data_IF_561275757591
#
_entry.id   IF_561275757591
#
_cell.length_a   1.000
_cell.length_b   1.000
_cell.length_c   1.000
_cell.angle_alpha   90.00
_cell.angle_beta   90.00
_cell.angle_gamma   90.00
#
_symmetry.space_group_name_H-M   'P 1'
#
loop_
_entity.id
_entity.type
_entity.pdbx_description
1 polymer ?
#
# COMPACT_ATOMS: atom_id res chain seq x y z
N UNK A 1 -4.96 15.05 -0.61
CA UNK A 1 -6.37 14.35 -0.56
C UNK A 1 -6.05 13.24 0.55
N UNK A 2 -6.80 12.26 0.73
CA UNK A 2 -7.34 11.50 1.64
C UNK A 2 -7.02 9.84 0.95
N UNK A 3 -5.57 9.19 1.70
CA UNK A 3 -4.93 8.29 1.24
C UNK A 3 -5.10 7.10 1.88
N UNK A 4 -5.45 5.82 1.40
CA UNK A 4 -5.31 4.31 1.89
C UNK A 4 -4.17 4.19 1.69
N UNK A 5 -3.36 3.36 2.86
CA UNK A 5 -2.46 2.10 2.47
C UNK A 5 -3.16 0.71 3.21
N UNK A 6 -3.15 -0.19 2.22
CA UNK A 6 -3.75 -0.92 2.48
C UNK A 6 -3.15 -2.67 2.53
N UNK A 7 -3.11 -3.75 3.55
CA UNK A 7 -2.31 -4.88 3.34
C UNK A 7 -3.66 -6.03 3.20
N UNK A 8 -4.20 -6.31 2.48
CA UNK A 8 -4.68 -7.64 2.53
C UNK A 8 -4.43 -8.66 3.53
N UNK A 9 -4.99 -9.23 3.95
CA UNK A 9 -4.92 -10.10 4.75
C UNK A 9 -4.41 -11.71 3.99
N UNK A 10 -3.49 -12.50 4.22
CA UNK A 10 -2.98 -13.65 3.55
C UNK A 10 -4.11 -14.58 3.83
N UNK A 11 -5.26 -14.78 4.23
CA UNK A 11 -6.02 -16.38 4.23
C UNK A 11 -5.64 -17.32 4.36
N UNK A 12 -4.30 -17.50 5.21
CA UNK A 12 -3.34 -18.57 5.06
C UNK A 12 -3.30 -19.09 6.67
N UNK A 13 -2.23 -18.17 7.03
CA UNK A 13 -1.26 -18.47 8.24
C UNK A 13 -2.19 -18.04 9.62
N UNK A 14 -3.12 -17.10 9.22
CA UNK A 14 -3.36 -15.83 10.35
C UNK A 14 -2.88 -15.32 10.85
N UNK A 15 -2.00 -15.02 10.48
CA UNK A 15 -0.46 -14.66 11.08
C UNK A 15 -0.49 -13.02 11.31
N UNK A 16 -0.26 -12.51 12.81
CA UNK A 16 -0.53 -11.37 13.10
C UNK A 16 1.16 -10.82 13.05
N UNK A 17 1.34 -10.25 12.26
CA UNK A 17 3.26 -9.98 12.42
C UNK A 17 2.26 -8.14 11.69
N UNK A 18 2.56 -6.81 11.98
CA UNK A 18 1.97 -5.86 10.97
C UNK A 18 3.47 -5.12 10.07
N UNK A 19 2.97 -4.96 9.11
CA UNK A 19 3.76 -4.62 8.01
C UNK A 19 4.03 -3.08 8.23
N UNK A 20 5.54 -3.18 8.18
CA UNK A 20 6.32 -1.66 8.55
C UNK A 20 6.09 -0.80 7.16
N UNK A 21 5.99 -1.23 6.11
CA UNK A 21 5.68 -0.28 4.78
C UNK A 21 4.86 0.44 5.14
N UNK A 22 3.68 0.33 5.79
CA UNK A 22 3.05 0.98 5.90
C UNK A 22 2.88 2.46 6.50
N UNK A 23 3.81 2.17 7.83
CA UNK A 23 4.07 3.58 8.64
C UNK A 23 5.23 4.46 8.37
N UNK A 24 6.14 3.67 7.39
CA UNK A 24 7.36 4.31 6.45
C UNK A 24 6.27 5.23 6.08
N UNK A 25 5.57 4.76 4.89
CA UNK A 25 5.27 5.50 3.90
C UNK A 25 4.21 6.66 4.10
N UNK A 26 3.38 6.29 5.41
CA UNK A 26 2.62 7.47 6.17
C UNK A 26 3.70 8.52 6.26
N UNK A 27 4.96 7.80 7.10
CA UNK A 27 5.68 9.43 7.52
C UNK A 27 6.47 9.95 6.15
N UNK A 28 6.52 9.36 5.27
CA UNK A 28 7.44 9.90 4.09
C UNK A 28 5.74 10.75 2.97
N UNK A 29 5.04 10.38 3.59
CA UNK A 29 3.85 11.27 2.47
C UNK A 29 3.70 12.63 2.35
N UNK A 30 3.98 13.50 1.49
CA UNK A 30 3.89 15.15 1.52
C UNK A 30 2.83 15.61 2.11
N UNK A 31 3.43 16.71 2.86
CA UNK A 31 2.07 17.40 4.08
C UNK A 31 0.92 17.64 3.39
N UNK A 32 0.02 18.00 3.79
CA UNK A 32 -1.58 18.18 3.50
C UNK A 32 -2.31 16.86 2.91
N UNK A 33 -1.55 16.02 3.48
CA UNK A 33 -2.49 14.57 3.19
C UNK A 33 -2.80 14.03 4.11
N UNK A 34 -3.71 12.85 4.16
CA UNK A 34 -4.20 12.62 5.43
C UNK A 34 -4.40 10.95 5.02
N UNK A 35 -4.06 10.11 5.88
CA UNK A 35 -3.20 8.29 5.49
C UNK A 35 -4.09 7.59 6.66
N UNK A 36 -4.80 6.93 5.98
CA UNK A 36 -5.39 5.79 7.04
C UNK A 36 -4.76 4.37 6.57
N UNK A 37 -4.46 3.58 8.08
CA UNK A 37 -4.23 2.25 7.08
C UNK A 37 -5.15 1.50 7.60
N UNK A 38 -5.18 0.31 6.71
CA UNK A 38 -5.22 -0.98 7.24
C UNK A 38 -4.19 -2.15 7.05
N UNK A 39 -4.73 -2.83 8.03
CA UNK A 39 -3.50 -4.23 7.92
C UNK A 39 -4.77 -5.32 8.16
N UNK A 40 -5.17 -5.86 7.14
CA UNK A 40 -5.73 -7.10 6.63
C UNK A 40 -5.68 -7.80 8.11
N UNK A 41 -4.49 -8.11 8.40
CA UNK A 41 -4.11 -9.20 9.29
C UNK A 41 -4.90 -8.74 10.60
N UNK A 42 -4.76 -7.37 10.90
CA UNK A 42 -5.48 -7.26 12.04
C UNK A 42 -7.01 -6.69 12.21
N UNK A 43 -7.32 -6.20 10.56
CA UNK A 43 -9.10 -6.27 10.35
C UNK A 43 -9.02 -6.20 9.07
N UNK A 44 -9.58 -7.79 8.61
CA UNK A 44 -9.02 -8.49 7.84
C UNK A 44 -11.23 -8.19 7.22
N UNK A 45 -10.97 -7.81 5.49
CA UNK A 45 -11.98 -7.23 4.79
C UNK A 45 -12.14 -8.00 3.73
N UNK A 46 -13.33 -8.13 3.23
CA UNK A 46 -13.55 -8.42 2.08
C UNK A 46 -13.98 -7.47 0.93
N UNK A 47 -14.33 -7.99 -0.10
CA UNK A 47 -14.32 -7.22 -1.36
C UNK A 47 -15.31 -6.07 -1.48
N UNK A 48 -16.49 -6.16 -0.50
CA UNK A 48 -17.90 -5.39 -0.51
C UNK A 48 -17.30 -4.58 0.56
N UNK A 49 -16.91 -5.13 1.79
CA UNK A 49 -16.21 -3.86 2.39
C UNK A 49 -15.17 -2.69 2.49
N UNK A 50 -13.98 -3.49 1.82
CA UNK A 50 -13.26 -2.54 1.47
C UNK A 50 -13.65 -1.64 0.34
N UNK A 51 -14.51 -1.92 -0.40
CA UNK A 51 -14.98 -0.82 -1.78
C UNK A 51 -16.00 0.33 -0.77
N UNK A 52 -16.41 -0.05 0.08
CA UNK A 52 -17.47 0.28 0.97
C UNK A 52 -16.61 1.91 1.21
N UNK A 53 -15.75 1.18 2.53
CA UNK A 53 -14.35 2.10 2.93
C UNK A 53 -14.02 2.93 2.31
N UNK A 54 -13.67 2.53 0.70
CA UNK A 54 -12.99 3.80 0.23
C UNK A 54 -14.15 4.70 -0.32
N UNK A 55 -15.39 4.36 0.08
CA UNK A 55 -16.40 5.04 -0.47
C UNK A 55 -16.55 6.03 0.27
N UNK A 56 -17.15 5.32 1.94
CA UNK A 56 -17.33 6.08 2.93
C UNK A 56 -15.97 7.49 3.19
N UNK A 57 -15.23 6.55 3.47
CA UNK A 57 -13.96 7.64 3.85
C UNK A 57 -13.29 8.59 2.66
N UNK A 58 -13.87 8.30 1.52
CA UNK A 58 -13.87 9.34 0.42
C UNK A 58 -12.13 9.29 -0.16
N UNK A 59 -11.61 8.01 -0.05
CA UNK A 59 -10.34 7.82 -0.53
C UNK A 59 -10.30 7.72 -1.74
N UNK A 60 -8.96 9.25 -2.26
CA UNK A 60 -8.54 9.35 -3.49
C UNK A 60 -7.23 8.72 -4.29
N UNK A 61 -6.82 7.91 -3.28
CA UNK A 61 -5.57 7.04 -3.65
C UNK A 61 -5.35 5.80 -3.00
N UNK A 62 -4.86 4.92 -3.40
CA UNK A 62 -4.32 3.52 -2.33
C UNK A 62 -3.18 2.90 -2.48
N UNK A 63 -2.73 2.69 -1.64
CA UNK A 63 -1.04 2.04 -1.84
C UNK A 63 -1.51 0.63 -1.32
N UNK A 64 -0.91 -0.42 -2.28
CA UNK A 64 -1.33 -2.27 -1.88
C UNK A 64 0.29 -2.24 -1.93
N UNK A 65 0.28 -3.46 -0.70
CA UNK A 65 1.47 -3.87 -0.74
C UNK A 65 1.19 -5.47 -0.78
N UNK A 66 2.21 -6.08 -1.66
CA UNK A 66 1.69 -7.27 -1.68
C UNK A 66 3.33 -7.96 -1.82
N UNK A 67 3.26 -9.53 -0.66
CA UNK A 67 4.16 -10.45 -1.33
C UNK A 67 3.65 -11.81 -1.77
N UNK A 68 4.12 -12.71 -2.59
CA UNK A 68 3.83 -13.60 -3.75
C UNK A 68 2.76 -14.66 -3.11
N UNK A 69 3.16 -15.10 -1.78
CA UNK A 69 1.64 -15.53 -1.09
C UNK A 69 0.45 -15.01 -0.73
N UNK A 70 0.45 -13.69 -0.85
CA UNK A 70 -0.60 -12.75 -0.90
C UNK A 70 -1.01 -12.23 -2.74
N UNK A 71 -0.76 -12.28 -3.42
CA UNK A 71 -1.07 -11.81 -4.75
C UNK A 71 -2.25 -12.06 -5.43
N UNK A 72 -2.83 -13.44 -5.51
CA UNK A 72 -3.93 -13.52 -5.60
C UNK A 72 -4.86 -12.46 -4.89
N UNK A 73 -5.40 -12.40 -3.67
CA UNK A 73 -6.22 -11.67 -2.95
C UNK A 73 -6.22 -10.32 -2.78
N UNK A 74 -4.45 -10.11 -3.20
CA UNK A 74 -4.09 -8.21 -3.20
C UNK A 74 -4.37 -8.06 -4.62
N UNK A 75 -4.76 -8.37 -6.04
CA UNK A 75 -5.52 -8.38 -7.18
C UNK A 75 -6.85 -8.23 -6.97
N UNK A 76 -7.43 -9.34 -6.12
CA UNK A 76 -9.03 -9.35 -6.15
C UNK A 76 -9.63 -8.26 -5.63
N UNK A 77 -8.50 -7.50 -4.75
CA UNK A 77 -8.85 -6.09 -4.00
C UNK A 77 -8.62 -5.01 -4.58
N UNK A 78 -7.27 -5.18 -5.50
CA UNK A 78 -7.03 -3.84 -6.00
C UNK A 78 -8.11 -3.91 -7.28
N UNK A 79 -8.67 -5.00 -8.05
CA UNK A 79 -9.77 -4.88 -8.81
C UNK A 79 -10.75 -3.93 -8.45
N UNK A 80 -11.60 -4.00 -7.08
CA UNK A 80 -12.53 -4.08 -6.83
C UNK A 80 -12.28 -2.50 -6.32
N UNK A 81 -11.50 -2.25 -5.76
CA UNK A 81 -10.88 -0.76 -5.10
C UNK A 81 -10.79 0.00 -6.91
N UNK A 82 -10.07 -0.66 -7.84
CA UNK A 82 -10.23 -0.09 -9.17
C UNK A 82 -11.72 0.44 -9.40
N UNK A 83 -12.69 -0.67 -9.07
CA UNK A 83 -14.09 -0.22 -10.08
C UNK A 83 -14.69 0.80 -9.18
N UNK A 84 -13.83 1.34 -8.20
CA UNK A 84 -14.64 2.32 -7.70
C UNK A 84 -14.62 3.67 -8.07
N UNK A 85 -13.48 3.88 -9.21
CA UNK A 85 -12.86 4.91 -9.44
C UNK A 85 -11.84 5.65 -9.06
N UNK A 86 -11.17 5.10 -8.12
CA UNK A 86 -10.19 5.74 -7.32
C UNK A 86 -8.63 4.84 -7.53
N UNK A 87 -7.81 5.03 -8.07
CA UNK A 87 -6.92 4.79 -8.67
C UNK A 87 -5.71 4.14 -7.45
N UNK A 88 -5.17 2.81 -8.19
CA UNK A 88 -4.72 1.70 -7.09
C UNK A 88 -3.02 1.51 -7.23
N UNK A 89 -2.18 2.31 -6.73
CA UNK A 89 -0.60 1.88 -6.66
C UNK A 89 -0.29 0.98 -5.78
N UNK A 90 0.05 -0.45 -6.52
CA UNK A 90 0.52 -1.41 -6.32
C UNK A 90 2.53 -1.05 -5.39
N UNK A 91 2.66 -2.62 -4.92
CA UNK A 91 4.21 -2.45 -4.16
C UNK A 91 4.39 -3.70 -3.78
N UNK A 92 5.60 -3.78 -3.33
CA UNK A 92 6.08 -5.09 -2.60
C UNK A 92 6.92 -5.71 -3.43
N UNK A 93 7.32 -6.99 -3.03
CA UNK A 93 8.30 -8.23 -3.54
C UNK A 93 7.46 -8.58 -4.96
N UNK A 94 6.67 -9.10 -5.09
CA UNK A 94 6.02 -10.08 -6.08
C UNK A 94 5.61 -9.18 -6.86
N UNK A 95 5.30 -7.14 -6.52
CA UNK A 95 5.06 -6.41 -8.21
C UNK A 95 6.34 -5.76 -8.58
N UNK A 96 6.96 -5.96 -7.44
CA UNK A 96 9.12 -5.49 -8.23
C UNK A 96 9.19 -6.79 -8.92
N UNK A 97 8.81 -7.76 -8.98
CA UNK A 97 9.62 -9.02 -9.78
C UNK A 97 8.85 -9.47 -10.53
N UNK A 98 7.03 -8.95 -10.96
CA UNK A 98 5.75 -9.50 -11.83
C UNK A 98 5.47 -8.51 -12.31
N UNK A 99 5.82 -7.05 -12.21
CA UNK A 99 5.47 -5.84 -12.84
C UNK A 99 4.32 -6.06 -13.69
N UNK A 100 4.63 -6.93 -15.00
CA UNK A 100 3.91 -6.71 -16.11
C UNK A 100 2.71 -7.32 -15.69
N UNK A 101 2.74 -8.55 -14.51
CA UNK A 101 1.20 -9.48 -14.47
C UNK A 101 0.53 -7.92 -13.52
N UNK A 102 1.17 -7.19 -12.71
CA UNK A 102 0.27 -6.03 -11.89
C UNK A 102 -0.61 -5.30 -13.06
N UNK A 103 0.19 -4.75 -14.12
CA UNK A 103 -0.01 -3.97 -15.22
C UNK A 103 -0.74 -4.27 -16.78
N UNK A 104 -0.82 -5.79 -15.97
CA UNK A 104 -1.65 -6.31 -17.06
C UNK A 104 -0.53 -6.60 -18.89
N UNK A 105 -0.10 -6.70 -18.56
CA UNK A 105 0.83 -6.42 -20.08
C UNK A 105 1.30 -7.80 -20.25
N UNK A 106 1.28 -8.78 -19.89
CA UNK A 106 1.57 -9.95 -20.21
C UNK A 106 0.12 -11.13 -20.22
N UNK A 107 -0.27 -10.28 -20.26
CA UNK A 107 -1.89 -10.60 -21.46
C UNK A 107 -3.32 -11.12 -20.24
N UNK A 108 -2.52 -11.10 -18.89
CA UNK A 108 -3.56 -11.42 -17.87
C UNK A 108 -4.96 -10.16 -17.77
N UNK A 109 -5.24 -10.03 -16.50
CA UNK A 109 -6.28 -8.37 -16.50
C UNK A 109 -5.15 -7.25 -15.77
N UNK A 110 -5.63 -6.15 -15.98
CA UNK A 110 -4.84 -5.10 -15.51
C UNK A 110 -4.95 -4.68 -14.04
N UNK A 111 -4.51 -4.96 -12.52
CA UNK A 111 -4.59 -4.83 -11.34
C UNK A 111 -4.38 -3.45 -11.09
N UNK A 112 -3.53 -2.81 -11.36
CA UNK A 112 -3.16 -1.96 -10.84
C UNK A 112 -3.20 -0.65 -11.60
N UNK A 113 -3.24 0.60 -11.37
CA UNK A 113 -3.35 1.77 -12.56
C UNK A 113 -1.57 2.30 -12.18
N UNK A 114 -0.91 2.40 -11.16
CA UNK A 114 0.81 2.17 -11.08
C UNK A 114 1.38 0.85 -10.18
N UNK A 115 2.51 0.86 -10.38
CA UNK A 115 3.46 0.18 -9.72
C UNK A 115 4.82 0.41 -8.94
N UNK A 116 5.25 0.20 -8.15
CA UNK A 116 6.39 1.16 -6.93
C UNK A 116 7.03 -0.02 -7.27
N UNK A 117 8.42 0.07 -8.07
CA UNK A 117 9.17 -1.23 -7.74
C UNK A 117 10.12 -1.10 -7.12
N UNK A 118 11.06 -1.94 -6.16
CA UNK A 118 12.21 -1.84 -5.10
C UNK A 118 11.01 -1.06 -3.92
N UNK A 119 12.38 -0.88 -3.20
CA UNK A 119 12.19 0.55 -2.32
C UNK A 119 11.29 1.68 -2.39
N UNK A 120 9.76 2.03 -1.63
CA UNK A 120 9.78 3.17 -2.72
C UNK A 120 9.47 4.00 -1.62
N UNK A 121 10.76 4.39 -0.60
CA UNK A 121 10.88 5.77 0.35
C UNK A 121 10.97 6.65 -0.77
N UNK A 122 11.94 6.45 -1.63
CA UNK A 122 12.33 7.45 -3.14
C UNK A 122 10.72 8.03 -3.84
N UNK A 123 10.12 7.10 -4.43
CA UNK A 123 9.13 7.11 -5.01
C UNK A 123 8.10 7.35 -4.44
N UNK A 124 7.50 7.01 -3.27
CA UNK A 124 6.62 7.35 -2.45
C UNK A 124 5.71 8.69 -3.15
N UNK A 125 6.54 9.72 -2.50
CA UNK A 125 6.44 11.07 -2.07
C UNK A 125 5.78 11.50 -3.80
N UNK A 126 6.39 10.93 -4.81
CA UNK A 126 6.69 11.38 -6.43
C UNK A 126 5.00 11.16 -6.72
N UNK A 127 5.06 9.67 -6.87
CA UNK A 127 3.20 8.78 -6.34
C UNK A 127 2.38 9.66 -6.19
N UNK A 128 2.36 10.09 -4.84
CA UNK A 128 1.58 11.15 -4.21
C UNK A 128 1.01 12.67 -5.04
N UNK A 129 2.31 12.82 -5.57
CA UNK A 129 2.15 14.08 -5.91
C UNK A 129 1.50 14.01 -7.42
N UNK A 130 1.83 13.06 -8.13
CA UNK A 130 1.20 12.80 -9.44
C UNK A 130 0.04 12.36 -9.78
N UNK A 131 -0.41 11.47 -8.48
CA UNK A 131 -1.83 10.98 -8.48
C UNK A 131 -2.67 12.16 -7.95
N UNK A 132 -2.04 13.28 -6.98
CA UNK A 132 -2.82 14.46 -6.67
C UNK A 132 -3.00 15.24 -8.48
N UNK A 133 -2.38 15.68 -8.71
CA UNK A 133 -2.15 16.19 -9.96
C UNK A 133 -3.48 15.66 -11.93
N UNK A 134 -3.37 14.30 -10.75
CA UNK A 134 -3.58 13.21 -12.27
C UNK A 134 -2.95 12.62 -13.24
N UNK A 135 -1.41 12.26 -12.94
CA UNK A 135 -0.67 12.09 -13.55
C UNK A 135 0.57 10.85 -13.41
N UNK A 136 -0.20 9.78 -12.77
CA UNK A 136 0.05 8.92 -12.12
C UNK A 136 0.64 8.35 -13.49
N UNK A 137 1.97 7.85 -13.61
CA UNK A 137 3.18 6.86 -14.31
C UNK A 137 2.74 5.55 -14.01
N UNK A 138 3.12 4.59 -15.08
CA UNK A 138 2.62 3.09 -14.78
C UNK A 138 3.64 2.78 -14.18
N UNK A 139 5.09 3.17 -14.21
CA UNK A 139 5.73 2.56 -13.42
C UNK A 139 6.69 3.94 -12.74
N UNK A 140 7.01 3.05 -11.43
CA UNK A 140 8.19 4.00 -10.12
C UNK A 140 9.10 3.17 -9.97
N UNK A 141 10.08 3.66 -10.33
CA UNK A 141 11.54 2.58 -10.08
C UNK A 141 12.42 3.71 -9.38
N UNK A 142 12.99 3.04 -8.17
CA UNK A 142 14.39 4.04 -7.25
C UNK A 142 15.56 3.61 -8.59
N UNK A 143 15.73 4.58 -9.42
CA UNK A 143 16.89 4.37 -9.97
C UNK A 143 17.81 5.46 -10.21
N UNK A 144 19.00 5.40 -10.09
CA UNK A 144 20.29 6.38 -10.03
C UNK A 144 20.53 6.52 -11.83
N UNK A 145 21.12 7.67 -12.00
CA UNK A 145 21.34 8.43 -13.10
C UNK A 145 21.73 7.26 -14.37
N UNK A 146 22.48 6.18 -14.16
CA UNK A 146 22.52 5.41 -14.87
C UNK A 146 21.37 4.07 -14.99
N UNK A 147 20.24 4.08 -14.47
CA UNK A 147 19.32 3.80 -14.64
C UNK A 147 19.21 2.00 -13.56
N UNK A 148 20.51 2.38 -12.79
CA UNK A 148 20.56 1.10 -12.08
C UNK A 148 19.55 1.47 -10.69
N UNK A 149 19.41 0.29 -10.34
CA UNK A 149 18.27 0.28 -8.89
C UNK A 149 19.30 0.79 -7.67
N UNK A 150 18.51 1.76 -6.67
CA UNK A 150 19.33 2.51 -5.89
C UNK A 150 18.63 2.03 -4.36
N UNK A 151 19.18 1.46 -3.56
CA UNK A 151 18.12 1.40 -2.13
C UNK A 151 18.66 2.53 -1.27
N UNK A 152 17.67 2.92 -0.21
CA UNK A 152 17.50 4.00 0.21
C UNK A 152 18.63 4.03 1.08
N UNK A 153 19.27 5.12 1.44
CA UNK A 153 20.21 5.15 2.88
C UNK A 153 19.64 5.13 3.95
N UNK A 154 20.05 4.12 5.02
CA UNK A 154 19.27 3.92 5.92
C UNK A 154 19.77 5.11 7.12
N UNK A 155 20.56 6.09 6.72
CA UNK A 155 21.44 7.27 7.53
C UNK A 155 20.90 8.00 6.73
N UNK A 156 20.43 9.48 6.96
CA UNK A 156 18.84 8.97 8.23
C UNK A 156 18.17 8.27 7.78
N UNK A 157 17.10 7.10 8.50
CA UNK A 157 16.29 6.57 8.38
C UNK A 157 14.84 7.48 8.58
N UNK A 158 13.83 7.18 8.32
CA UNK A 158 12.75 8.80 8.73
C UNK A 158 12.37 8.16 10.01
N UNK A 159 11.38 9.03 10.74
CA UNK A 159 11.70 8.87 11.97
C UNK A 159 9.74 8.37 11.99
N UNK A 160 9.46 7.27 12.58
CA UNK A 160 8.40 6.78 12.62
C UNK A 160 7.50 7.38 13.72
N UNK A 161 6.52 8.29 13.77
CA UNK A 161 6.16 9.07 15.33
C UNK A 161 5.09 8.19 16.00
N UNK A 162 6.43 6.97 16.37
CA UNK A 162 5.01 5.91 17.40
C UNK A 162 4.13 6.50 18.26
N UNK A 163 4.81 7.35 19.45
CA UNK A 163 3.92 7.71 20.02
C UNK A 163 2.67 8.39 19.77
N UNK A 164 2.57 8.68 18.48
CA UNK A 164 1.12 9.73 18.07
C UNK A 164 0.44 8.46 17.19
N UNK A 165 0.67 7.36 16.75
CA UNK A 165 -0.03 6.66 16.27
C UNK A 165 -1.14 6.07 16.77
N UNK A 166 -2.37 5.69 15.68
CA UNK A 166 -3.58 4.99 16.09
C UNK A 166 -3.25 3.35 15.47
N UNK A 167 -2.73 3.15 17.13
CA UNK A 167 -2.39 1.41 16.91
C UNK A 167 -3.64 0.19 17.59
N UNK A 168 -4.62 1.32 17.64
CA UNK A 168 -5.74 0.35 18.11
C UNK A 168 -6.33 -0.69 17.39
N UNK A 169 -6.36 -0.66 16.30
CA UNK A 169 -6.52 -2.23 14.93
C UNK A 169 -5.82 -3.44 15.66
N UNK A 170 -4.27 -2.79 16.12
CA UNK A 170 -3.75 -3.91 16.81
C UNK A 170 -3.99 -4.93 18.27
N UNK A 171 -4.91 -4.15 18.80
CA UNK A 171 -5.41 -4.17 20.11
C UNK A 171 -6.39 -5.60 20.33
N UNK A 172 -5.40 -6.52 19.30
CA UNK A 172 -6.29 -7.55 19.78
C UNK A 172 -6.49 -8.41 20.69
N UNK A 173 -5.86 -8.33 22.02
CA UNK A 173 -5.96 -9.03 23.17
C UNK A 173 -7.45 -8.23 24.12
N UNK A 174 -8.40 -9.35 24.34
CA UNK A 174 -9.48 -8.52 24.97
C UNK A 174 -9.33 -7.93 26.51
N UNK A 175 -9.77 -6.79 26.99
CA UNK A 175 -9.63 -6.11 28.04
C UNK A 175 -9.72 -7.26 29.00
N UNK A 176 -10.14 -8.49 29.19
CA UNK A 176 -10.20 -9.35 30.30
C UNK A 176 -9.27 -10.02 31.10
N UNK A 177 -8.46 -10.14 29.79
CA UNK A 177 -7.01 -11.09 30.31
C UNK A 177 -5.89 -10.11 30.29
N UNK A 178 -6.08 -8.70 30.96
CA UNK A 178 -5.59 -7.73 31.71
C UNK A 178 -5.31 -8.14 33.20
N UNK A 179 -4.17 -8.80 33.55
CA UNK A 179 -3.99 -9.09 35.35
C UNK A 179 -4.61 -7.64 36.30
#
# INVERSE_FOLDING_TARGET
MRILLYNPDNGVTRNFMPHLWMFLLQALTPPGHEVLLIDGNAKAMDEAEIAQFVRDEKIALVGIGAMTRMVAKAYRMADTIRATGVPVVMGGPHVTEEADEALGRNGGPRHADAVALGEADETWPQIVQDAERGELKEIYAPVDAAGKERKPSLNPYPRIPWDTLDLRQFQLVPKMMHP
#
